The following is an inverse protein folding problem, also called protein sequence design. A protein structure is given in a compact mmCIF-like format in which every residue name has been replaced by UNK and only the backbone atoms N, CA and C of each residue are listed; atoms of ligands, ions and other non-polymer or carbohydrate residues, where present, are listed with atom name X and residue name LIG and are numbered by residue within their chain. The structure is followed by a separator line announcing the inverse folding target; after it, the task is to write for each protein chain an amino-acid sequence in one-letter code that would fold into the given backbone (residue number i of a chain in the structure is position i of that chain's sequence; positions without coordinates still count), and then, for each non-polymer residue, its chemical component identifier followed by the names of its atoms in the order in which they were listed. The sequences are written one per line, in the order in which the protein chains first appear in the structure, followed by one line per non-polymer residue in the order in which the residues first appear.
data_IF_407395426801
#
_entry.id   IF_407395426801
#
_cell.length_a   1.000
_cell.length_b   1.000
_cell.length_c   1.000
_cell.angle_alpha   90.00
_cell.angle_beta   90.00
_cell.angle_gamma   90.00
#
_symmetry.space_group_name_H-M   'P 1'
#
loop_
_entity.id
_entity.type
_entity.pdbx_description
1 polymer ?
#
# COMPACT_ATOMS: atom_id res chain seq x y z
N UNK A 1 -9.72 -2.33 -20.35
CA UNK A 1 -10.46 -2.90 -19.56
C UNK A 1 -10.97 -2.57 -18.26
N UNK A 2 -11.36 -1.96 -18.05
CA UNK A 2 -11.75 -0.96 -16.59
C UNK A 2 -11.98 -2.23 -15.34
N UNK A 3 -10.96 -2.02 -14.56
CA UNK A 3 -11.19 -2.76 -13.47
C UNK A 3 -12.35 -3.01 -12.77
N UNK A 4 -13.25 -4.38 -12.76
CA UNK A 4 -13.92 -4.24 -11.85
C UNK A 4 -13.60 -3.70 -10.84
N UNK A 5 -14.72 -2.97 -10.37
CA UNK A 5 -14.62 -2.23 -8.71
C UNK A 5 -15.26 -2.91 -7.85
N UNK A 6 -15.55 -4.17 -7.57
CA UNK A 6 -15.70 -5.19 -6.69
C UNK A 6 -14.42 -5.98 -6.15
N UNK A 7 -13.54 -6.02 -7.09
CA UNK A 7 -12.35 -7.08 -7.31
C UNK A 7 -11.76 -6.06 -6.24
N UNK A 8 -10.36 -6.94 -5.57
CA UNK A 8 -9.19 -6.48 -4.95
C UNK A 8 -8.29 -5.38 -5.46
N UNK A 9 -8.08 -5.47 -6.83
CA UNK A 9 -7.43 -4.83 -7.97
C UNK A 9 -8.36 -3.62 -8.17
N UNK A 10 -9.18 -3.81 -8.30
CA UNK A 10 -9.90 -2.35 -8.78
C UNK A 10 -10.55 -1.54 -7.67
N UNK A 11 -10.49 -1.84 -6.23
CA UNK A 11 -10.80 -1.02 -5.20
C UNK A 11 -9.25 -0.43 -5.05
N UNK A 12 -8.20 -1.59 -5.24
CA UNK A 12 -6.59 -0.63 -5.21
C UNK A 12 -6.82 0.20 -5.77
N UNK A 13 -6.77 0.53 -7.02
CA UNK A 13 -6.63 1.63 -8.32
C UNK A 13 -7.86 2.68 -8.26
N UNK A 14 -8.83 2.38 -7.61
CA UNK A 14 -9.49 3.18 -7.03
C UNK A 14 -9.19 4.22 -5.66
N UNK A 15 -8.70 3.82 -4.69
CA UNK A 15 -7.83 4.18 -3.57
C UNK A 15 -6.60 4.33 -3.81
N UNK A 16 -5.74 4.31 -4.61
CA UNK A 16 -4.74 4.80 -5.13
C UNK A 16 -5.09 6.12 -5.53
N UNK A 17 -5.78 6.30 -6.69
CA UNK A 17 -6.47 7.60 -7.24
C UNK A 17 -7.04 8.68 -6.44
N UNK A 18 -7.57 7.89 -5.10
CA UNK A 18 -8.00 8.68 -4.33
C UNK A 18 -7.96 10.37 -4.32
N UNK A 19 -8.75 11.16 -3.98
CA UNK A 19 -8.51 12.46 -4.61
C UNK A 19 -7.75 12.79 -5.10
N UNK A 20 -7.39 12.27 -6.10
CA UNK A 20 -6.37 13.01 -7.10
C UNK A 20 -6.48 11.92 -8.46
N UNK A 21 -7.65 12.69 -9.34
CA UNK A 21 -7.92 11.99 -10.46
C UNK A 21 -7.12 11.82 -11.62
N UNK A 22 -5.94 12.88 -11.55
CA UNK A 22 -4.67 12.72 -12.46
C UNK A 22 -3.36 11.45 -12.30
N UNK A 23 -3.53 11.21 -11.08
CA UNK A 23 -2.94 9.53 -11.08
C UNK A 23 -3.52 8.47 -11.95
N UNK A 24 -2.39 7.32 -12.19
CA UNK A 24 -2.77 6.20 -13.22
C UNK A 24 -3.74 5.12 -12.19
N UNK A 25 -2.82 5.59 -10.81
CA UNK A 25 -3.73 4.29 -9.39
C UNK A 25 -2.66 3.18 -9.62
N UNK A 26 -1.89 3.17 -10.20
CA UNK A 26 -0.65 1.98 -9.94
C UNK A 26 0.46 2.20 -8.81
N UNK A 27 -0.19 2.88 -8.24
CA UNK A 27 0.90 3.51 -6.80
C UNK A 27 -0.07 4.18 -5.93
N UNK A 28 0.31 3.61 -4.34
CA UNK A 28 -0.68 3.66 -3.27
C UNK A 28 0.33 4.65 -2.42
N UNK A 29 -0.41 5.47 -2.16
CA UNK A 29 0.49 6.30 -0.76
C UNK A 29 0.26 5.89 0.45
N UNK A 30 1.05 5.78 1.88
CA UNK A 30 1.02 4.79 2.91
C UNK A 30 -0.14 5.71 3.70
N UNK A 31 -1.25 6.85 3.12
CA UNK A 31 -2.20 7.58 3.88
C UNK A 31 -3.06 6.85 2.79
N UNK A 32 -3.30 6.66 2.17
CA UNK A 32 -4.35 6.16 1.10
C UNK A 32 -4.38 4.68 1.73
N UNK A 33 -3.37 3.67 1.63
CA UNK A 33 -3.89 2.79 2.35
C UNK A 33 -4.62 2.54 3.36
N UNK A 34 -3.90 3.41 4.46
CA UNK A 34 -4.50 3.27 5.99
C UNK A 34 -6.26 3.66 5.63
N UNK A 35 -6.78 4.74 5.13
CA UNK A 35 -7.92 4.81 4.25
C UNK A 35 -8.53 4.12 3.63
N UNK A 36 -7.96 3.21 2.79
CA UNK A 36 -8.80 2.13 2.44
C UNK A 36 -9.01 0.91 3.32
N UNK A 37 -7.67 0.99 4.11
CA UNK A 37 -7.82 -0.62 5.34
C UNK A 37 -8.90 -0.02 6.85
N UNK A 38 -9.05 1.62 6.89
CA UNK A 38 -10.09 1.69 7.86
C UNK A 38 -11.53 1.95 7.63
N UNK A 39 -11.53 1.59 5.90
CA UNK A 39 -12.81 1.79 5.45
C UNK A 39 -13.13 0.31 5.38
N UNK A 40 -12.35 -0.54 4.90
CA UNK A 40 -12.66 -2.19 5.24
C UNK A 40 -12.39 -2.34 7.15
N UNK A 41 -12.68 -1.59 7.75
CA UNK A 41 -12.46 -2.17 9.39
C UNK A 41 -11.24 -3.05 9.67
N UNK A 42 -10.09 -3.16 8.86
CA UNK A 42 -8.95 -3.90 9.11
C UNK A 42 -8.51 -3.36 10.11
N UNK A 43 -8.40 -1.74 10.10
CA UNK A 43 -7.57 -1.19 11.17
C UNK A 43 -8.77 -0.66 11.92
N UNK A 44 -8.59 -1.69 13.39
CA UNK A 44 -9.85 -1.33 14.47
C UNK A 44 -9.04 -0.53 15.70
N UNK A 45 -7.72 -0.20 15.52
CA UNK A 45 -7.22 0.69 16.66
C UNK A 45 -6.90 -0.51 17.74
N UNK A 46 -7.08 -1.39 17.85
CA UNK A 46 -7.21 -2.40 18.73
C UNK A 46 -5.99 -3.54 18.43
N UNK A 47 -6.10 -4.23 17.60
CA UNK A 47 -5.01 -4.84 17.26
C UNK A 47 -4.58 -4.97 15.76
N UNK A 48 -4.56 -3.80 15.10
CA UNK A 48 -4.05 -3.21 14.10
C UNK A 48 -4.57 -1.68 14.18
N UNK A 49 -3.08 -1.49 14.28
CA UNK A 49 -3.09 -0.09 14.28
C UNK A 49 -2.20 1.22 13.08
N UNK A 50 -2.78 2.32 13.11
CA UNK A 50 -1.52 2.61 11.76
C UNK A 50 0.00 2.78 12.30
N UNK A 51 -0.09 2.56 13.55
CA UNK A 51 1.80 2.12 13.56
C UNK A 51 2.16 0.51 12.86
N UNK A 52 1.36 -0.25 12.97
CA UNK A 52 1.32 -1.46 12.31
C UNK A 52 1.80 -1.34 10.88
N UNK A 53 0.70 -0.91 10.20
CA UNK A 53 1.22 -0.55 8.54
C UNK A 53 1.75 0.41 8.57
N UNK A 54 2.27 1.40 9.10
CA UNK A 54 3.30 1.96 9.03
C UNK A 54 4.94 1.99 8.96
N UNK A 55 5.27 0.57 10.12
CA UNK A 55 5.97 -0.25 9.91
C UNK A 55 6.36 -1.12 8.85
N UNK A 56 4.94 -1.97 8.46
CA UNK A 56 5.00 -2.37 7.24
C UNK A 56 5.61 -1.96 5.96
N UNK A 57 4.75 -0.29 5.99
CA UNK A 57 5.53 0.36 4.81
C UNK A 57 7.02 0.24 4.67
N UNK A 58 7.57 0.62 5.67
CA UNK A 58 8.90 0.96 6.27
C UNK A 58 9.50 -0.18 5.65
N UNK A 59 9.21 -1.49 6.31
CA UNK A 59 10.02 -2.88 5.62
C UNK A 59 9.65 -2.82 4.37
N UNK A 60 8.68 -2.78 3.72
CA UNK A 60 8.39 -2.87 2.21
C UNK A 60 9.40 -1.87 1.81
N UNK A 61 9.53 -0.61 2.19
CA UNK A 61 10.43 0.34 1.01
C UNK A 61 11.67 0.22 1.30
N UNK A 62 12.51 -0.65 2.51
CA UNK A 62 13.88 -0.85 2.47
C UNK A 62 13.81 -1.74 3.18
N UNK A 63 13.18 -3.04 3.40
CA UNK A 63 13.53 -4.70 3.61
C UNK A 63 13.71 -4.56 1.42
N UNK A 64 13.42 -4.29 0.84
CA UNK A 64 13.30 -4.66 -0.65
C UNK A 64 14.87 -4.26 -0.69
N UNK A 65 15.16 -2.97 -1.03
CA UNK A 65 16.14 -2.41 -0.54
C UNK A 65 17.11 -3.24 -0.52
N UNK A 66 17.49 -3.64 1.29
CA UNK A 66 18.27 -4.22 1.61
C UNK A 66 18.37 -5.60 1.08
N UNK A 67 17.68 -6.13 0.59
CA UNK A 67 17.10 -7.61 -0.01
C UNK A 67 18.52 -7.30 -1.73
N UNK A 68 17.92 -6.45 -2.22
CA UNK A 68 18.38 -6.06 -3.39
C UNK A 68 20.27 -5.91 -3.50
N UNK A 69 20.80 -4.85 -2.21
CA UNK A 69 21.98 -4.72 -1.92
C UNK A 69 22.53 -5.94 -1.48
N UNK A 70 22.03 -7.33 -0.49
CA UNK A 70 23.11 -8.13 -0.08
C UNK A 70 22.74 -8.88 -0.91
N UNK A 71 22.40 -8.93 -1.99
CA UNK A 71 22.30 -10.55 -2.99
C UNK A 71 22.75 -10.32 -4.26
N UNK A 72 23.22 -9.07 -4.48
CA UNK A 72 24.62 -8.99 -5.41
C UNK A 72 26.05 -9.32 -4.72
N UNK A 73 26.34 -10.41 -5.50
CA UNK A 73 27.60 -11.14 -5.39
C UNK A 73 28.57 -9.84 -5.28
N UNK A 74 29.08 -9.81 -4.38
CA UNK A 74 30.38 -8.72 -4.17
C UNK A 74 31.17 -9.01 -5.34
N UNK A 75 31.82 -7.78 -6.08
CA UNK A 75 32.32 -7.67 -7.17
C UNK A 75 34.07 -8.47 -6.78
#
# INVERSE_FOLDING_TARGET
MEPDEATLDGQFHEFARLMDNKRDGNTMTLYRSDYWMRQSKIIDDRKVTMCDTGLLWWRLRYGQQARRQYHDPLP
#
